data_IF_356566398933
#
_entry.id   IF_356566398933
#
_cell.length_a   1.000
_cell.length_b   1.000
_cell.length_c   1.000
_cell.angle_alpha   90.00
_cell.angle_beta   90.00
_cell.angle_gamma   90.00
#
_symmetry.space_group_name_H-M   'P 1'
#
loop_
_entity.id
_entity.type
_entity.pdbx_description
1 polymer ?
#
# COMPACT_ATOMS: atom_id res chain seq x y z
N UNK A 1 -14.75 7.77 -8.15
CA UNK A 1 -13.45 7.34 -9.63
C UNK A 1 -13.44 5.98 -9.06
N UNK A 2 -13.38 5.33 -9.42
CA UNK A 2 -12.49 4.08 -9.40
C UNK A 2 -11.39 4.10 -10.59
N UNK A 3 -9.88 4.37 -9.93
CA UNK A 3 -9.07 4.05 -10.34
C UNK A 3 -9.08 2.85 -11.31
N UNK A 4 -8.75 2.84 -12.08
CA UNK A 4 -8.74 1.20 -12.76
C UNK A 4 -7.35 0.25 -12.93
N UNK A 5 -6.54 0.56 -12.08
CA UNK A 5 -5.10 0.17 -11.92
C UNK A 5 -5.35 -1.19 -12.71
N UNK A 6 -4.36 -1.85 -13.05
CA UNK A 6 -3.57 -3.88 -13.61
C UNK A 6 -3.77 -4.59 -12.81
N UNK A 7 -4.58 -5.61 -13.64
CA UNK A 7 -4.83 -6.85 -12.23
C UNK A 7 -3.70 -6.86 -11.26
N UNK A 8 -2.66 -6.47 -11.96
CA UNK A 8 -1.07 -7.16 -10.92
C UNK A 8 -0.65 -6.39 -9.90
N UNK A 9 -1.52 -5.42 -9.26
CA UNK A 9 -1.63 -3.86 -8.65
C UNK A 9 -2.99 -4.26 -7.61
N UNK A 10 -4.10 -4.86 -7.70
CA UNK A 10 -5.55 -5.22 -7.74
C UNK A 10 -5.55 -4.83 -5.93
N UNK A 11 -4.45 -5.67 -5.38
CA UNK A 11 -4.40 -5.64 -3.49
C UNK A 11 -4.27 -4.58 -3.42
N UNK A 12 -2.33 -3.92 -3.75
CA UNK A 12 -2.25 -2.75 -3.83
C UNK A 12 -3.54 -1.78 -3.52
N UNK A 13 -4.45 -1.36 -4.39
CA UNK A 13 -5.15 -0.17 -4.59
C UNK A 13 -6.33 -0.95 -3.11
N UNK A 14 -6.46 -2.12 -3.07
CA UNK A 14 -7.64 -2.41 -1.78
C UNK A 14 -6.75 -1.97 -0.69
N UNK A 15 -5.04 -1.91 -0.18
CA UNK A 15 -4.74 -1.48 0.69
C UNK A 15 -5.02 -0.22 0.93
N UNK A 16 -4.13 0.79 -0.19
CA UNK A 16 -4.18 2.19 -0.24
C UNK A 16 -5.67 2.82 0.19
N UNK A 17 -6.64 2.12 -0.50
CA UNK A 17 -8.04 2.40 -0.08
C UNK A 17 -8.99 1.92 1.13
N UNK A 18 -8.02 1.56 2.09
CA UNK A 18 -8.34 1.54 3.60
C UNK A 18 -7.62 3.19 4.27
N UNK A 19 -6.97 3.69 3.66
CA UNK A 19 -6.24 4.93 4.18
C UNK A 19 -7.12 6.03 3.60
N UNK A 20 -7.69 6.60 4.82
CA UNK A 20 -8.26 7.37 5.45
C UNK A 20 -7.94 9.02 5.50
N UNK A 21 -7.12 9.20 6.07
CA UNK A 21 -6.45 10.35 5.85
C UNK A 21 -4.80 10.49 5.42
N UNK A 22 -4.67 11.61 5.41
CA UNK A 22 -3.36 12.14 4.50
C UNK A 22 -2.13 11.79 6.10
N UNK A 23 -1.96 12.16 7.32
CA UNK A 23 -1.01 11.66 8.33
C UNK A 23 -1.49 9.77 8.17
N UNK A 24 -2.29 9.12 8.20
CA UNK A 24 -1.91 7.82 8.01
C UNK A 24 -0.93 7.46 6.39
N UNK A 25 -1.44 7.95 5.34
CA UNK A 25 -0.70 7.95 3.95
C UNK A 25 0.88 8.32 4.50
N UNK A 26 1.17 9.16 5.21
CA UNK A 26 2.39 9.71 4.98
C UNK A 26 3.58 9.20 6.76
N UNK A 27 2.45 8.37 6.98
CA UNK A 27 3.42 7.44 8.42
C UNK A 27 3.78 6.21 7.59
N UNK A 28 3.22 5.92 6.63
CA UNK A 28 3.14 4.75 5.51
C UNK A 28 4.47 4.85 4.66
N UNK A 29 4.43 6.63 4.42
CA UNK A 29 5.88 6.55 3.51
C UNK A 29 6.69 6.91 4.50
N UNK A 30 6.79 7.38 5.82
CA UNK A 30 7.62 7.49 6.62
C UNK A 30 8.24 5.92 6.71
N UNK A 31 7.66 4.71 7.35
CA UNK A 31 8.24 3.76 7.36
C UNK A 31 8.79 2.99 6.28
N UNK A 32 8.25 3.39 4.58
CA UNK A 32 9.11 3.04 3.74
C UNK A 32 10.63 3.99 3.32
N UNK A 33 10.44 4.98 3.74
CA UNK A 33 11.90 6.02 3.97
C UNK A 33 13.05 5.47 4.83
N UNK A 34 12.09 4.79 6.09
CA UNK A 34 13.23 3.76 6.83
C UNK A 34 13.43 2.85 6.31
N UNK A 35 12.73 1.82 5.57
CA UNK A 35 13.24 0.68 4.96
C UNK A 35 14.40 1.55 3.57
N UNK A 36 13.99 2.07 3.08
CA UNK A 36 14.91 2.23 2.14
C UNK A 36 16.18 3.28 2.69
N UNK A 37 16.57 3.91 3.40
CA UNK A 37 17.18 4.40 4.06
C UNK A 37 18.27 3.08 4.82
N UNK A 38 17.93 2.22 5.46
CA UNK A 38 18.39 1.31 5.69
C UNK A 38 18.20 1.44 7.68
N UNK A 39 17.80 2.46 7.99
CA UNK A 39 16.74 2.70 9.73
C UNK A 39 16.54 0.50 9.70
N UNK A 40 15.20 0.24 8.75
CA UNK A 40 14.59 -0.60 9.09
C UNK A 40 14.90 -1.60 8.41
N UNK A 41 15.09 -2.99 8.63
CA UNK A 41 15.67 -3.81 7.48
C UNK A 41 14.39 -4.29 6.58
N UNK A 42 12.98 -4.55 7.56
CA UNK A 42 12.23 -4.57 6.99
C UNK A 42 11.04 -3.96 7.95
N UNK A 43 9.45 -3.37 7.30
CA UNK A 43 8.82 -2.85 8.14
C UNK A 43 7.01 -4.06 7.53
N UNK A 44 6.43 -4.27 8.74
CA UNK A 44 5.11 -4.93 8.33
C UNK A 44 3.87 -4.35 9.10
N UNK A 45 3.24 -3.56 7.93
CA UNK A 45 1.98 -2.82 8.63
C UNK A 45 0.38 -3.57 8.08
N UNK A 46 -0.57 -3.63 8.79
CA UNK A 46 -1.86 -3.93 8.67
C UNK A 46 -2.83 -3.05 9.05
N UNK A 47 -3.89 -2.69 8.57
CA UNK A 47 -4.59 -1.74 8.66
C UNK A 47 -6.20 -2.48 7.83
N UNK A 48 -7.53 -2.29 8.46
CA UNK A 48 -8.18 -3.37 7.94
C UNK A 48 -8.47 -4.66 7.55
N UNK A 49 -7.43 -5.10 8.27
CA UNK A 49 -7.05 -6.95 7.56
C UNK A 49 -6.12 -7.00 6.36
N UNK A 50 -5.99 -5.85 6.04
CA UNK A 50 -4.48 -5.94 5.06
C UNK A 50 -3.55 -5.64 5.47
N UNK A 51 -2.28 -6.51 5.11
CA UNK A 51 -1.07 -6.41 4.97
C UNK A 51 -0.17 -5.87 4.45
N UNK A 52 0.98 -5.41 4.48
CA UNK A 52 1.90 -5.06 3.80
C UNK A 52 3.47 -5.51 4.44
N UNK A 53 3.83 -6.14 3.58
CA UNK A 53 5.59 -6.51 4.09
C UNK A 53 6.44 -5.59 3.24
N UNK A 54 7.13 -4.45 3.63
CA UNK A 54 7.65 -3.83 2.97
C UNK A 54 9.53 -3.87 3.28
N UNK A 55 10.07 -4.65 2.31
CA UNK A 55 11.93 -4.33 1.77
C UNK A 55 12.21 -3.48 1.10
N UNK A 56 13.58 -3.36 1.09
CA UNK A 56 13.85 -2.75 0.58
C UNK A 56 13.70 -2.61 -0.62
N UNK A 57 13.59 -3.54 -1.56
CA UNK A 57 13.51 -3.31 -3.12
C UNK A 57 12.47 -3.84 -3.37
N UNK A 58 11.40 -4.73 -2.51
CA UNK A 58 10.00 -5.00 -3.08
C UNK A 58 8.97 -5.12 -1.76
N UNK A 59 8.01 -4.72 -2.40
CA UNK A 59 6.71 -4.41 -1.04
C UNK A 59 6.22 -5.84 -1.46
N UNK A 60 5.38 -6.40 -0.53
CA UNK A 60 4.70 -7.45 -0.80
C UNK A 60 3.03 -7.34 0.13
N UNK A 61 2.24 -7.49 -0.42
CA UNK A 61 0.73 -6.99 -0.24
C UNK A 61 -0.63 -8.43 -0.28
N UNK A 62 -0.74 -8.61 0.88
CA UNK A 62 -1.55 -10.05 1.40
C UNK A 62 -3.27 -8.94 2.16
N UNK A 63 -4.10 -10.17 1.40
CA UNK A 63 -5.30 -9.94 1.32
C UNK A 63 -6.38 -11.13 1.87
N UNK A 64 -5.87 -11.34 3.02
CA UNK A 64 -6.70 -12.88 3.54
C UNK A 64 -8.21 -13.14 3.44
N UNK A 65 -8.84 -11.93 2.98
CA UNK A 65 -10.21 -12.25 2.81
C UNK A 65 -10.32 -12.94 1.65
N UNK A 66 -9.12 -12.31 0.34
CA UNK A 66 -8.91 -13.15 -0.59
C UNK A 66 -8.87 -14.83 -0.85
N UNK A 67 -7.97 -14.89 0.10
CA UNK A 67 -6.75 -16.13 0.95
C UNK A 67 -8.25 -17.14 1.38
N UNK A 68 -9.03 -16.61 1.62
CA UNK A 68 -10.32 -17.37 2.58
C UNK A 68 -10.71 -18.51 1.56
N UNK A 69 -11.11 -17.38 0.50
CA UNK A 69 -11.83 -17.84 -1.17
C UNK A 69 -11.35 -18.51 -2.44
N UNK A 70 -10.07 -18.59 -1.92
CA UNK A 70 -9.43 -19.75 -2.68
C UNK A 70 -9.12 -18.26 -4.32
N UNK A 71 -9.09 -16.97 -3.93
CA UNK A 71 -8.93 -15.91 -5.28
C UNK A 71 -7.20 -15.77 -4.94
N UNK A 72 -6.94 -15.14 -5.97
CA UNK A 72 -5.08 -14.48 -5.64
C UNK A 72 -5.28 -13.22 -4.81
N UNK A 73 -4.60 -13.50 -3.73
CA UNK A 73 -4.00 -13.01 -2.44
C UNK A 73 -3.07 -11.68 -2.46
N UNK A 74 -2.48 -12.01 -2.42
CA UNK A 74 -0.96 -11.75 -3.16
C UNK A 74 -0.66 -10.71 -3.93
N UNK A 75 -0.28 -9.53 -3.86
CA UNK A 75 0.73 -8.73 -5.29
C UNK A 75 1.89 -8.54 -4.86
N UNK A 76 2.83 -8.12 -5.62
CA UNK A 76 4.49 -7.58 -5.19
C UNK A 76 4.83 -6.53 -6.18
N UNK A 77 5.33 -5.25 -5.91
CA UNK A 77 5.85 -4.08 -6.38
C UNK A 77 7.36 -3.86 -5.94
N UNK A 78 8.15 -2.99 -6.94
CA UNK A 78 9.22 -2.51 -6.14
C UNK A 78 9.17 -1.27 -4.95
N UNK A 79 9.40 -1.00 -4.13
CA UNK A 79 9.30 -0.30 -2.71
C UNK A 79 9.35 1.00 -3.02
N UNK A 80 9.75 1.37 -3.81
CA UNK A 80 9.74 2.90 -4.17
C UNK A 80 8.34 3.17 -5.00
N UNK A 81 8.12 2.56 -6.03
CA UNK A 81 7.24 2.72 -6.33
C UNK A 81 5.55 2.54 -5.55
N UNK A 82 5.90 1.63 -4.60
CA UNK A 82 4.56 1.66 -3.70
C UNK A 82 4.77 2.72 -2.61
N UNK A 83 5.91 3.55 -2.27
CA UNK A 83 5.69 4.89 -1.80
C UNK A 83 4.98 5.95 -2.86
N UNK A 84 5.63 5.79 -4.20
CA UNK A 84 4.92 6.68 -5.42
C UNK A 84 3.25 6.70 -5.43
N UNK A 85 2.60 5.33 -5.07
CA UNK A 85 1.30 4.81 -5.07
C UNK A 85 0.46 5.89 -3.66
N UNK A 86 1.13 5.28 -2.66
CA UNK A 86 0.88 6.11 -1.52
C UNK A 86 0.71 7.52 -1.42
N UNK A 87 1.31 8.22 -2.55
CA UNK A 87 1.72 10.00 -2.14
C UNK A 87 0.51 10.23 -3.24
N UNK A 88 0.34 9.76 -4.60
CA UNK A 88 -0.24 9.72 -5.36
C UNK A 88 -1.94 9.57 -4.96
N UNK A 89 -2.30 8.70 -4.15
CA UNK A 89 -3.28 8.52 -3.11
C UNK A 89 -3.22 9.44 -2.47
N UNK A 90 -2.50 9.43 -1.29
CA UNK A 90 -2.56 11.19 0.00
C UNK A 90 -2.96 12.46 -0.92
N UNK A 91 -2.39 12.96 -2.51
CA UNK A 91 -2.55 13.70 -3.00
C UNK A 91 -4.02 13.96 -4.28
N UNK A 92 -4.38 12.50 -4.34
CA UNK A 92 -5.43 12.98 -5.49
C UNK A 92 -6.31 12.20 -5.35
N UNK A 93 -6.63 11.62 -3.80
CA UNK A 93 -7.97 11.20 -3.20
C UNK A 93 -8.08 11.53 -1.92
N UNK A 94 -6.82 12.08 -0.85
CA UNK A 94 -7.22 12.40 0.45
C UNK A 94 -7.11 13.91 0.29
N UNK A 95 -6.23 14.37 -0.85
CA UNK A 95 -6.19 16.23 -0.52
C UNK A 95 -7.11 16.80 -1.72
N UNK A 96 -8.17 15.71 -2.23
CA UNK A 96 -9.23 16.51 -2.60
C UNK A 96 -10.63 15.70 -2.27
N UNK A 97 -11.07 16.21 -1.64
CA UNK A 97 -12.49 15.41 -0.73
C UNK A 97 -13.61 15.84 -2.01
N UNK A 98 -13.60 16.53 -2.81
CA UNK A 98 -14.67 16.68 -3.87
C UNK A 98 -14.84 15.92 -5.21
N UNK A 99 -13.86 14.64 -5.05
CA UNK A 99 -14.24 13.79 -5.54
C UNK A 99 -14.64 12.52 -4.89
#
# INVERSE_FOLDING_TARGET
LTIKLPKEIEIFQDFVGVIFTEEGALEIVECIDKVIDGTYEHFEYSINGISVDIKKEETTVHNPFYEQNDLHYEDTMETDQFRELVLIWKDEVLGNPEY
#
